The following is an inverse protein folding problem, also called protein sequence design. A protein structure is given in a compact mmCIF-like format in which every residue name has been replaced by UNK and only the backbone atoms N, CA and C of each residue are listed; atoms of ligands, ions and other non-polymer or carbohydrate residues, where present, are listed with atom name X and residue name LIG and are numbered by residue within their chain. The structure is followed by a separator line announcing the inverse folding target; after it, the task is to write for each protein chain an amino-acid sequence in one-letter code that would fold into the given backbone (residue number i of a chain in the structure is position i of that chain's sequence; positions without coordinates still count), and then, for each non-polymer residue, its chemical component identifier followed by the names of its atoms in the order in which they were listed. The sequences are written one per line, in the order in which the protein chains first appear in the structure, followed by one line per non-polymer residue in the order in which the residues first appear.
data_IF_589818853478
#
_entry.id   IF_589818853478
#
_cell.length_a   1.000
_cell.length_b   1.000
_cell.length_c   1.000
_cell.angle_alpha   90.00
_cell.angle_beta   90.00
_cell.angle_gamma   90.00
#
_symmetry.space_group_name_H-M   'P 1'
#
loop_
_entity.id
_entity.type
_entity.pdbx_description
1 polymer ?
#
# COMPACT_ATOMS: atom_id res chain seq x y z
N UNK A 1 -4.84 20.41 -15.62
CA UNK A 1 -4.27 20.45 -14.39
C UNK A 1 -3.58 19.00 -14.16
N UNK A 2 -2.40 18.44 -14.18
CA UNK A 2 -1.95 16.61 -13.92
C UNK A 2 -1.80 16.29 -12.52
N UNK A 3 -2.29 15.11 -12.48
CA UNK A 3 -1.98 14.72 -11.46
C UNK A 3 -1.29 14.85 -10.15
N UNK A 4 0.06 14.53 -10.75
CA UNK A 4 1.58 14.98 -10.24
C UNK A 4 1.50 16.58 -9.52
N UNK A 5 0.78 16.98 -9.90
CA UNK A 5 0.48 18.25 -9.87
C UNK A 5 -0.08 18.89 -8.83
N UNK A 6 -1.66 18.10 -8.74
CA UNK A 6 -2.37 17.85 -7.57
C UNK A 6 -1.74 17.17 -6.30
N UNK A 7 -0.87 16.17 -6.08
CA UNK A 7 -0.75 15.33 -5.34
C UNK A 7 1.20 15.78 -4.93
N UNK A 8 1.49 16.79 -5.98
CA UNK A 8 2.73 17.25 -5.18
C UNK A 8 3.15 17.27 -3.90
N UNK A 9 2.25 17.74 -3.40
CA UNK A 9 2.76 18.05 -1.95
C UNK A 9 2.05 17.52 -0.95
N UNK A 10 1.51 16.09 -1.17
CA UNK A 10 0.72 15.20 0.01
C UNK A 10 2.04 14.73 0.82
N UNK A 11 1.29 14.22 1.62
CA UNK A 11 2.40 14.04 2.70
C UNK A 11 2.55 12.33 2.41
N UNK A 12 1.25 11.27 2.33
CA UNK A 12 1.12 10.32 1.99
C UNK A 12 0.57 10.17 0.77
N UNK A 13 0.70 8.86 0.39
CA UNK A 13 0.20 8.45 -1.32
C UNK A 13 -0.32 7.00 -0.69
N UNK A 14 -1.66 6.46 -0.63
CA UNK A 14 -2.28 5.46 -1.15
C UNK A 14 -2.63 5.18 -2.30
N UNK A 15 -2.38 3.89 -3.46
CA UNK A 15 -2.58 3.93 -4.38
C UNK A 15 -3.31 2.44 -4.39
N UNK A 16 -4.12 1.82 -5.52
CA UNK A 16 -4.79 0.56 -5.82
C UNK A 16 -4.08 -0.21 -6.89
N UNK A 17 -2.80 0.00 -7.04
CA UNK A 17 -2.16 -0.70 -7.94
C UNK A 17 -1.62 -2.15 -7.02
N UNK A 18 -1.75 -3.37 -8.19
CA UNK A 18 -0.55 -4.53 -7.69
C UNK A 18 0.90 -4.67 -8.09
N UNK A 19 1.57 -3.48 -8.00
CA UNK A 19 3.38 -3.20 -8.49
C UNK A 19 3.52 -1.99 -8.23
N UNK A 20 4.70 -1.79 -7.37
CA UNK A 20 5.24 -0.56 -7.03
C UNK A 20 6.18 -0.31 -8.20
N UNK A 21 6.69 -1.46 -8.61
CA UNK A 21 7.82 -1.68 -9.54
C UNK A 21 7.78 -1.60 -11.08
N UNK A 22 6.14 -1.22 -11.56
CA UNK A 22 5.61 -1.34 -12.75
C UNK A 22 5.57 -0.03 -12.79
N UNK A 23 4.50 0.66 -11.34
CA UNK A 23 4.08 1.98 -11.43
C UNK A 23 5.62 2.97 -11.49
N UNK A 24 6.47 2.74 -10.48
CA UNK A 24 7.77 3.57 -10.25
C UNK A 24 9.18 3.17 -10.76
N UNK A 25 9.69 1.88 -10.19
CA UNK A 25 10.94 1.45 -10.60
C UNK A 25 11.19 1.31 -11.99
N UNK A 26 10.68 0.42 -12.59
CA UNK A 26 10.86 -0.04 -14.46
C UNK A 26 10.09 1.47 -15.10
N UNK A 27 9.20 2.00 -14.44
CA UNK A 27 8.66 2.70 -15.86
C UNK A 27 9.40 4.41 -15.73
N UNK A 28 9.98 4.32 -16.46
CA UNK A 28 10.64 5.59 -16.21
C UNK A 28 10.26 6.91 -16.58
N UNK A 29 9.20 7.03 -17.45
CA UNK A 29 8.09 8.29 -17.68
C UNK A 29 7.68 8.21 -16.60
N UNK A 30 7.38 7.88 -15.36
CA UNK A 30 6.01 7.95 -14.54
C UNK A 30 7.33 7.91 -13.43
N UNK A 31 8.55 7.59 -12.98
CA UNK A 31 9.63 7.77 -12.15
C UNK A 31 10.32 9.38 -12.12
N UNK A 32 10.00 10.01 -13.67
CA UNK A 32 10.74 11.26 -13.55
C UNK A 32 9.59 12.38 -13.46
N UNK A 33 8.27 11.74 -13.00
CA UNK A 33 6.91 12.94 -12.90
C UNK A 33 6.94 12.65 -11.04
N UNK A 34 6.93 11.48 -10.52
CA UNK A 34 6.69 11.02 -9.34
C UNK A 34 7.49 11.44 -8.41
N UNK A 35 8.84 11.15 -8.66
CA UNK A 35 9.78 11.66 -8.14
C UNK A 35 9.76 12.89 -7.14
N UNK A 36 9.29 14.32 -7.52
CA UNK A 36 9.25 14.51 -7.06
C UNK A 36 7.72 15.60 -6.27
N UNK A 37 6.91 14.06 -5.92
CA UNK A 37 5.98 14.24 -5.22
C UNK A 37 6.87 13.91 -3.43
N UNK A 38 6.09 14.90 -2.41
CA UNK A 38 6.55 14.65 -1.44
C UNK A 38 6.26 13.60 -1.02
N UNK A 39 5.49 12.63 -0.79
CA UNK A 39 5.21 11.46 -0.38
C UNK A 39 6.40 10.36 -0.46
N UNK A 40 6.94 10.37 -1.95
CA UNK A 40 7.57 9.36 -2.61
C UNK A 40 9.07 9.93 -2.48
N UNK A 41 9.40 11.58 -2.08
CA UNK A 41 10.81 11.76 -1.40
C UNK A 41 11.07 10.94 0.04
N UNK A 42 9.69 11.39 0.78
CA UNK A 42 9.73 10.76 2.31
C UNK A 42 9.48 9.53 2.51
N UNK A 43 9.11 8.09 1.40
CA UNK A 43 8.84 7.38 1.17
C UNK A 43 7.65 6.45 2.37
N UNK A 44 7.14 7.89 2.41
CA UNK A 44 5.53 7.39 2.29
C UNK A 44 4.43 7.20 1.64
N UNK A 45 4.69 6.14 1.00
CA UNK A 45 4.12 5.37 -0.46
C UNK A 45 3.81 4.11 -0.01
N UNK A 46 1.88 3.63 0.18
CA UNK A 46 1.63 2.53 -0.06
C UNK A 46 0.58 2.25 -0.87
N UNK A 47 0.50 0.87 -0.46
CA UNK A 47 -0.56 0.23 -1.88
C UNK A 47 -1.44 -0.98 -0.89
N UNK A 48 -1.99 -1.59 -1.35
CA UNK A 48 -3.02 -2.62 -0.30
C UNK A 48 -2.37 -4.32 -0.63
N UNK A 49 -0.86 -3.69 -1.16
CA UNK A 49 -0.45 -5.73 -1.33
C UNK A 49 -0.22 -6.48 0.02
N UNK A 50 -0.37 -5.99 0.96
CA UNK A 50 -0.19 -6.63 2.24
C UNK A 50 -0.21 -7.99 2.63
N UNK A 51 -0.94 -8.62 1.79
CA UNK A 51 -1.55 -9.93 1.86
C UNK A 51 -1.37 -10.74 1.04
N UNK A 52 -0.74 -9.96 -0.27
CA UNK A 52 -0.59 -10.58 -1.73
C UNK A 52 -0.71 -9.58 -2.84
N UNK A 53 -0.97 -10.32 -4.11
CA UNK A 53 -0.81 -9.38 -5.53
C UNK A 53 -1.87 -8.95 -5.39
N UNK A 54 -3.54 -9.81 -4.76
CA UNK A 54 -4.52 -9.80 -5.39
C UNK A 54 -5.79 -9.64 -4.14
N UNK A 55 -4.62 -8.50 -2.99
CA UNK A 55 -5.56 -8.45 -1.89
C UNK A 55 -6.97 -7.69 -1.61
N UNK A 56 -6.85 -6.53 -2.66
CA UNK A 56 -8.12 -5.64 -2.46
C UNK A 56 -9.23 -5.84 -3.34
N UNK A 57 -9.06 -6.98 -4.78
CA UNK A 57 -10.07 -7.27 -5.75
C UNK A 57 -10.51 -8.71 -5.25
N UNK A 58 -9.80 -9.69 -4.77
CA UNK A 58 -10.18 -11.05 -5.02
C UNK A 58 -9.92 -12.07 -3.49
N UNK A 59 -8.41 -11.66 -2.97
CA UNK A 59 -8.15 -12.47 -1.80
C UNK A 59 -8.73 -11.86 -0.41
N UNK A 60 -9.03 -11.25 -0.13
CA UNK A 60 -10.08 -10.84 1.29
C UNK A 60 -10.85 -9.92 1.31
N UNK A 61 -11.81 -9.94 2.34
CA UNK A 61 -12.82 -8.80 2.36
C UNK A 61 -11.52 -7.78 3.08
N UNK A 62 -11.88 -6.92 2.91
CA UNK A 62 -11.32 -5.06 3.61
C UNK A 62 -12.65 -4.94 4.79
N UNK A 63 -12.25 -5.01 5.65
CA UNK A 63 -12.50 -5.18 7.12
C UNK A 63 -12.22 -3.53 7.42
N UNK A 64 -13.77 -2.76 7.74
CA UNK A 64 -13.25 -1.04 7.85
C UNK A 64 -12.41 -0.78 8.91
N UNK A 65 -12.54 -1.47 9.86
CA UNK A 65 -12.09 -0.89 11.35
C UNK A 65 -10.70 -1.52 11.09
N UNK A 66 -10.33 -2.26 10.50
CA UNK A 66 -8.40 -2.79 10.13
C UNK A 66 -8.11 -1.90 9.10
N UNK A 67 -9.03 -1.26 7.74
CA UNK A 67 -8.96 -0.21 7.29
C UNK A 67 -8.55 1.46 7.77
N UNK A 68 -9.28 1.42 8.57
CA UNK A 68 -9.10 2.80 9.66
C UNK A 68 -8.17 2.41 10.45
N UNK A 69 -7.47 1.53 11.14
CA UNK A 69 -6.61 1.07 12.37
C UNK A 69 -4.91 1.18 11.37
N UNK A 70 -5.19 0.63 10.22
CA UNK A 70 -3.81 0.88 9.00
C UNK A 70 -3.83 2.21 8.87
N UNK A 71 -4.86 3.13 8.20
CA UNK A 71 -4.63 4.54 8.09
C UNK A 71 -4.23 5.59 9.32
N UNK A 72 -4.92 5.12 10.51
CA UNK A 72 -4.83 6.38 11.13
C UNK A 72 -3.47 5.68 11.77
N UNK A 73 -2.18 4.57 11.85
CA UNK A 73 -1.18 4.35 12.13
C UNK A 73 -0.02 4.87 11.19
N UNK A 74 -0.75 5.12 10.16
CA UNK A 74 0.15 5.70 8.42
C UNK A 74 0.63 6.80 9.11
N UNK A 75 -0.85 7.77 9.25
CA UNK A 75 -1.20 9.46 9.94
C UNK A 75 -0.22 9.93 10.91
N UNK A 76 -0.11 8.77 12.40
CA UNK A 76 0.69 8.78 13.55
C UNK A 76 -0.71 9.20 14.80
N UNK A 77 -1.80 8.85 14.41
CA UNK A 77 -3.27 8.79 15.59
C UNK A 77 -3.61 7.72 15.89
N UNK A 78 -2.31 6.62 15.78
CA UNK A 78 -2.08 5.05 16.50
C UNK A 78 -3.36 5.00 17.48
N UNK A 79 -4.26 4.13 17.80
CA UNK A 79 -4.93 3.88 19.47
C UNK A 79 -4.05 2.59 20.24
N UNK A 80 -3.16 2.18 19.41
CA UNK A 80 -2.11 1.08 20.19
C UNK A 80 -0.82 1.48 19.45
N UNK A 81 0.19 1.62 19.85
CA UNK A 81 1.22 1.56 19.89
C UNK A 81 2.20 0.23 19.44
N UNK A 82 1.64 -0.72 19.42
CA UNK A 82 2.05 -2.34 19.01
C UNK A 82 0.95 -2.52 17.54
N UNK A 83 0.34 -1.58 17.09
CA UNK A 83 -0.14 -2.48 16.03
C UNK A 83 0.53 -2.20 14.70
N UNK A 84 0.24 -3.45 14.30
CA UNK A 84 1.00 -3.57 12.84
C UNK A 84 -0.11 -3.93 11.67
N UNK A 85 0.40 -2.43 10.88
CA UNK A 85 0.02 -2.21 9.55
C UNK A 85 -0.05 -3.65 8.57
N UNK A 86 -1.81 -3.83 8.30
CA UNK A 86 -1.63 -5.24 7.75
C UNK A 86 -2.48 -5.50 6.44
N UNK A 87 -3.18 -4.04 6.03
CA UNK A 87 -3.79 -3.80 4.30
C UNK A 87 -2.90 -3.21 3.40
N UNK A 88 -2.45 -1.88 4.69
CA UNK A 88 -1.88 -0.45 3.43
C UNK A 88 -0.09 -0.86 3.81
N UNK A 89 0.41 -1.42 3.26
CA UNK A 89 1.67 -1.57 2.76
C UNK A 89 2.68 -0.39 2.60
N UNK A 90 3.60 -0.37 3.15
CA UNK A 90 4.27 0.87 2.68
C UNK A 90 5.65 0.36 1.78
N UNK A 91 5.31 0.29 0.41
CA UNK A 91 6.17 -0.07 -0.42
C UNK A 91 7.60 -0.27 -0.28
N UNK A 92 8.47 0.75 0.29
CA UNK A 92 9.89 0.97 0.52
C UNK A 92 10.76 -0.03 1.87
N UNK A 93 9.37 -0.52 2.88
CA UNK A 93 10.06 -0.81 3.84
C UNK A 93 9.07 -2.32 3.99
N UNK A 94 8.21 -3.05 3.57
CA UNK A 94 7.49 -4.07 3.60
C UNK A 94 7.46 -4.84 2.26
N UNK A 95 7.64 -6.03 2.75
CA UNK A 95 7.64 -6.77 1.42
C UNK A 95 6.46 -7.20 1.00
N UNK A 96 5.87 -7.60 -0.18
CA UNK A 96 4.59 -7.48 -0.69
C UNK A 96 4.16 -9.26 0.13
N UNK A 97 2.87 -8.88 0.70
CA UNK A 97 2.16 -10.56 1.63
C UNK A 97 2.39 -11.47 0.69
N UNK A 98 2.06 -12.56 1.31
CA UNK A 98 2.04 -13.97 0.91
C UNK A 98 0.21 -14.02 1.08
N UNK A 99 -0.62 -14.34 -0.30
CA UNK A 99 -1.49 -14.83 0.53
C UNK A 99 -1.61 -16.26 0.94
N UNK A 100 -1.82 -16.90 2.12
CA UNK A 100 -2.50 -17.92 2.95
C UNK A 100 -3.04 -18.92 2.03
N UNK A 101 -1.96 -19.98 1.94
CA UNK A 101 -2.50 -21.63 1.34
C UNK A 101 -3.70 -21.84 1.94
N UNK A 102 -4.92 -21.92 1.36
CA UNK A 102 -5.89 -22.75 1.55
C UNK A 102 -6.11 -24.09 1.66
N UNK A 103 -5.11 -24.56 2.76
CA UNK A 103 -5.33 -26.03 2.78
C UNK A 103 -6.72 -26.71 3.12
N UNK A 104 -7.21 -27.43 1.83
CA UNK A 104 -8.12 -28.00 2.36
C UNK A 104 -7.75 -29.24 3.40
N UNK A 105 -8.67 -29.35 4.35
CA UNK A 105 -7.94 -30.29 5.38
C UNK A 105 -8.92 -31.62 5.42
N UNK A 106 -9.40 -31.27 4.19
CA UNK A 106 -10.86 -32.45 3.61
C UNK A 106 -10.75 -32.91 2.27
N UNK A 107 -9.19 -32.53 1.48
CA UNK A 107 -9.15 -32.80 0.47
C UNK A 107 -8.76 -34.65 -0.12
N UNK A 108 -9.29 -35.63 -0.67
CA UNK A 108 -9.24 -36.74 -0.80
C UNK A 108 -8.19 -37.16 -1.07
#
# INVERSE_FOLDING_TARGET
MSFVAFARDADYWVYASDDWDDVYTTNYLNRAKLRGMKSVMSRQVFDTQGHGRDSWFEQRMAEPDVVLSDFCSMVGTDFDEDYQRVWLRNVFTQPIGIAGICTDVDAP
#
